data_IF_975417794074
#
_entry.id   IF_975417794074
#
_cell.length_a   1.000
_cell.length_b   1.000
_cell.length_c   1.000
_cell.angle_alpha   90.00
_cell.angle_beta   90.00
_cell.angle_gamma   90.00
#
_symmetry.space_group_name_H-M   'P 1'
#
loop_
_entity.id
_entity.type
_entity.pdbx_description
1 polymer ?
#
# COMPACT_ATOMS: atom_id res chain seq x y z
N UNK A 1 57.39 42.80 29.36
CA UNK A 1 55.81 42.61 29.82
C UNK A 1 55.40 42.07 27.83
N UNK A 2 55.22 40.65 27.57
CA UNK A 2 54.49 40.30 26.30
C UNK A 2 53.09 40.51 26.62
N UNK A 3 52.05 40.59 25.54
CA UNK A 3 51.13 40.61 25.52
C UNK A 3 50.18 39.56 25.91
N UNK A 4 49.19 40.01 26.56
CA UNK A 4 48.06 38.67 26.79
C UNK A 4 47.20 38.04 25.95
N UNK A 5 47.62 36.77 25.39
CA UNK A 5 46.82 36.73 24.56
C UNK A 5 45.51 36.76 24.52
N UNK A 6 44.77 37.84 22.95
CA UNK A 6 43.35 38.06 22.58
C UNK A 6 42.56 36.94 22.78
N UNK A 7 43.36 35.58 22.39
CA UNK A 7 42.00 34.47 22.13
C UNK A 7 41.56 33.89 23.45
N UNK A 8 42.36 33.74 24.63
CA UNK A 8 41.77 33.25 26.17
C UNK A 8 40.59 34.44 26.61
N UNK A 9 40.94 35.35 26.28
CA UNK A 9 39.87 36.74 26.31
C UNK A 9 38.45 36.35 26.10
N UNK A 10 38.26 35.92 24.73
CA UNK A 10 37.34 35.30 23.96
C UNK A 10 36.72 34.22 24.66
N UNK A 11 37.57 33.03 24.91
CA UNK A 11 37.30 31.90 25.48
C UNK A 11 36.39 31.85 26.45
N UNK A 12 36.60 32.70 27.44
CA UNK A 12 35.89 32.67 28.84
C UNK A 12 35.10 33.42 28.64
N UNK A 13 34.89 34.83 28.15
CA UNK A 13 33.58 35.36 27.82
C UNK A 13 32.09 34.65 27.51
N UNK A 14 32.78 33.53 26.30
CA UNK A 14 31.87 32.76 25.43
C UNK A 14 31.74 31.73 26.60
N UNK A 15 32.28 31.00 27.50
CA UNK A 15 31.74 29.72 27.91
C UNK A 15 31.18 30.90 29.81
N UNK A 16 31.03 31.95 29.52
CA UNK A 16 29.95 32.75 30.67
C UNK A 16 29.35 33.13 30.31
N UNK A 17 28.90 33.54 29.49
CA UNK A 17 27.37 33.84 28.59
C UNK A 17 26.79 32.29 28.28
N UNK A 18 27.58 31.33 27.85
CA UNK A 18 26.31 30.20 27.80
C UNK A 18 26.16 29.67 29.04
N UNK A 19 26.90 29.97 30.62
CA UNK A 19 26.39 29.10 31.32
C UNK A 19 25.35 30.04 32.21
N UNK A 20 25.22 31.53 31.49
CA UNK A 20 24.24 32.48 32.11
C UNK A 20 22.72 32.20 31.31
N UNK A 21 23.28 31.68 29.98
CA UNK A 21 21.75 31.38 29.14
C UNK A 21 21.48 29.71 29.84
N UNK A 22 22.25 29.09 29.94
CA UNK A 22 21.70 27.87 30.46
C UNK A 22 20.42 27.94 31.88
N UNK A 23 21.40 28.86 32.84
CA UNK A 23 20.97 29.23 34.14
C UNK A 23 19.68 30.29 33.97
N UNK A 24 19.75 30.81 32.67
CA UNK A 24 18.34 32.08 32.52
C UNK A 24 16.71 30.48 32.06
N UNK A 25 17.36 29.64 31.69
CA UNK A 25 16.29 28.85 30.57
C UNK A 25 15.63 27.18 31.81
N UNK A 26 16.68 27.01 32.36
CA UNK A 26 16.47 26.40 34.04
C UNK A 26 15.38 26.77 34.81
N UNK A 27 15.92 27.89 35.22
CA UNK A 27 14.64 29.02 36.10
C UNK A 27 12.97 29.63 35.42
N UNK A 28 13.12 29.41 34.05
CA UNK A 28 11.86 29.44 33.63
C UNK A 28 11.22 28.06 33.35
N UNK A 29 10.82 27.09 33.96
CA UNK A 29 9.99 26.24 34.20
C UNK A 29 9.50 26.21 35.51
N UNK A 30 8.01 27.17 35.23
CA UNK A 30 7.67 27.25 36.17
C UNK A 30 6.35 26.06 36.02
N UNK A 31 6.37 25.14 37.36
CA UNK A 31 5.27 24.34 37.95
C UNK A 31 4.13 24.77 36.63
N UNK A 32 3.78 23.24 35.71
CA UNK A 32 1.92 23.08 35.12
C UNK A 32 1.14 22.44 36.59
N UNK A 33 0.94 23.17 37.31
CA UNK A 33 -0.62 22.48 37.85
C UNK A 33 -1.78 21.68 36.86
N UNK A 34 -1.49 20.30 36.90
CA UNK A 34 -2.81 19.71 36.36
C UNK A 34 -4.20 20.26 36.66
N UNK A 35 -4.57 20.58 35.62
CA UNK A 35 -5.98 21.41 35.29
C UNK A 35 -6.94 20.00 36.16
N UNK A 36 -7.86 19.93 37.03
CA UNK A 36 -8.57 18.80 37.74
C UNK A 36 -9.91 19.08 36.44
N UNK A 37 -9.77 18.17 35.61
CA UNK A 37 -11.35 17.62 35.03
C UNK A 37 -11.73 16.79 35.98
N UNK A 38 -13.43 17.48 36.04
CA UNK A 38 -14.28 17.11 37.21
C UNK A 38 -14.89 15.89 35.76
N UNK A 39 -14.96 14.84 36.06
CA UNK A 39 -15.37 13.68 35.75
C UNK A 39 -17.34 13.70 36.11
N UNK A 40 -18.11 14.29 34.90
CA UNK A 40 -19.54 13.98 34.72
C UNK A 40 -19.62 12.89 34.21
N UNK A 41 -19.28 11.60 34.76
CA UNK A 41 -19.94 10.77 34.22
C UNK A 41 -21.57 10.47 34.02
N UNK A 42 -21.67 10.72 33.23
CA UNK A 42 -23.40 10.53 32.76
C UNK A 42 -23.98 9.25 32.44
N UNK A 43 -23.75 7.77 33.39
CA UNK A 43 -24.29 6.65 33.31
C UNK A 43 -25.40 6.84 32.66
N UNK A 44 -25.31 6.33 31.02
CA UNK A 44 -26.52 5.92 30.33
C UNK A 44 -26.41 4.01 30.95
N UNK A 45 -27.52 3.74 31.69
CA UNK A 45 -27.74 2.40 32.09
C UNK A 45 -28.71 2.21 31.29
N UNK A 46 -28.99 1.22 30.62
CA UNK A 46 -30.07 0.11 29.76
C UNK A 46 -30.68 -0.71 30.95
N UNK A 47 -31.68 -0.42 31.04
CA UNK A 47 -32.09 -1.20 32.30
C UNK A 47 -32.26 -2.61 31.59
N UNK A 48 -31.93 -3.46 32.43
CA UNK A 48 -32.48 -5.07 31.76
C UNK A 48 -33.97 -5.24 32.23
N UNK A 49 -34.84 -5.50 30.86
CA UNK A 49 -36.21 -5.77 31.03
C UNK A 49 -36.45 -7.19 30.10
N UNK A 50 -36.43 -8.34 30.37
CA UNK A 50 -36.92 -9.61 29.73
C UNK A 50 -37.75 -9.34 28.97
N UNK A 51 -37.43 -9.22 27.65
CA UNK A 51 -38.29 -9.84 26.32
C UNK A 51 -37.90 -10.32 25.15
N UNK A 52 -38.24 -11.58 25.10
CA UNK A 52 -38.20 -12.59 23.95
C UNK A 52 -38.75 -11.72 22.30
N UNK A 53 -37.86 -11.46 21.78
CA UNK A 53 -37.96 -11.36 20.35
C UNK A 53 -36.83 -11.83 19.57
N UNK A 54 -37.35 -12.55 18.40
CA UNK A 54 -37.01 -13.65 17.69
C UNK A 54 -35.65 -12.94 16.82
N UNK A 55 -34.88 -13.48 16.94
CA UNK A 55 -33.63 -13.02 15.78
C UNK A 55 -34.28 -13.38 14.46
N UNK A 56 -34.31 -12.57 13.52
CA UNK A 56 -34.55 -12.44 12.40
C UNK A 56 -33.01 -12.58 11.71
N UNK A 57 -32.59 -13.68 11.10
CA UNK A 57 -31.27 -14.07 10.92
C UNK A 57 -31.00 -12.92 8.96
N UNK A 58 -30.35 -12.29 9.76
CA UNK A 58 -30.02 -11.35 8.50
C UNK A 58 -29.09 -12.65 7.15
N UNK A 59 -29.36 -12.38 6.12
CA UNK A 59 -29.06 -12.95 5.22
C UNK A 59 -27.63 -13.30 4.40
N UNK A 60 -26.73 -12.57 5.27
CA UNK A 60 -25.43 -12.75 4.64
C UNK A 60 -24.38 -12.76 6.23
N UNK A 61 -24.58 -13.95 6.36
CA UNK A 61 -23.76 -14.63 7.53
C UNK A 61 -21.92 -14.71 6.33
N UNK A 62 -21.18 -14.13 6.94
CA UNK A 62 -19.99 -14.50 6.07
C UNK A 62 -19.51 -15.47 6.13
N UNK A 63 -19.32 -16.07 5.01
CA UNK A 63 -18.89 -17.65 5.05
C UNK A 63 -17.11 -18.14 5.15
N UNK A 64 -16.86 -16.90 5.80
CA UNK A 64 -15.36 -16.97 5.82
C UNK A 64 -15.00 -17.08 7.52
N UNK A 65 -15.92 -17.39 8.65
CA UNK A 65 -15.86 -17.49 10.12
C UNK A 65 -15.10 -18.95 10.36
N UNK A 66 -13.47 -19.33 9.78
CA UNK A 66 -13.19 -20.33 10.01
C UNK A 66 -11.79 -19.51 10.65
N UNK A 67 -12.08 -19.91 11.68
CA UNK A 67 -11.07 -19.24 12.82
C UNK A 67 -9.51 -19.60 13.01
N UNK A 68 -9.05 -19.93 11.57
CA UNK A 68 -7.90 -21.57 11.27
C UNK A 68 -6.88 -20.20 10.73
N UNK A 69 -7.24 -19.15 9.97
CA UNK A 69 -6.06 -18.70 9.72
C UNK A 69 -5.58 -17.47 10.77
N UNK A 70 -4.42 -17.69 10.67
CA UNK A 70 -3.64 -16.96 12.23
C UNK A 70 -3.83 -15.43 11.04
N UNK A 71 -3.57 -14.40 12.23
CA UNK A 71 -4.55 -12.73 12.49
C UNK A 71 -3.68 -11.91 10.80
N UNK A 72 -3.26 -12.80 10.19
CA UNK A 72 -2.65 -12.29 8.39
C UNK A 72 -3.96 -12.23 7.74
N UNK A 73 -4.76 -12.86 7.80
CA UNK A 73 -6.17 -12.57 6.54
C UNK A 73 -7.49 -11.89 7.21
N UNK A 74 -7.44 -11.04 8.16
CA UNK A 74 -8.49 -10.01 8.56
C UNK A 74 -8.70 -9.01 7.35
N UNK A 75 -10.16 -8.72 7.63
CA UNK A 75 -10.15 -7.17 6.63
C UNK A 75 -9.07 -6.16 6.32
N UNK A 76 -8.06 -6.27 7.16
CA UNK A 76 -6.99 -5.32 7.40
C UNK A 76 -5.68 -6.15 6.22
N UNK A 77 -5.22 -7.03 6.41
CA UNK A 77 -4.33 -7.73 5.27
C UNK A 77 -3.40 -8.43 6.75
N UNK A 78 -3.58 -7.85 8.04
CA UNK A 78 -3.02 -7.91 9.05
C UNK A 78 -1.86 -6.50 9.19
N UNK A 79 -2.01 -5.69 8.87
CA UNK A 79 -1.80 -4.21 8.94
C UNK A 79 -2.68 -3.68 9.77
N UNK A 80 -2.36 -2.29 10.44
CA UNK A 80 -2.96 -2.03 11.63
C UNK A 80 -4.25 -0.56 10.47
N UNK A 81 -3.73 -0.65 9.37
CA UNK A 81 -4.55 0.52 8.47
C UNK A 81 -4.46 0.15 6.86
N UNK A 82 -5.16 -0.23 6.15
CA UNK A 82 -4.94 0.03 4.79
C UNK A 82 -5.75 0.96 4.42
N UNK A 83 -5.02 2.03 3.40
CA UNK A 83 -5.75 3.07 2.95
C UNK A 83 -5.04 3.23 1.47
N UNK A 84 -6.16 3.92 0.74
CA UNK A 84 -6.24 3.96 -0.41
C UNK A 84 -5.78 5.48 -0.89
N UNK A 85 -5.34 6.07 -1.73
CA UNK A 85 -5.29 7.77 -2.29
C UNK A 85 -5.93 7.80 -3.48
N UNK A 86 -7.02 8.46 -3.33
CA UNK A 86 -8.05 9.06 -4.34
C UNK A 86 -7.67 10.75 -4.55
N UNK A 87 -7.85 11.82 -5.50
CA UNK A 87 -8.57 12.84 -4.98
C UNK A 87 -9.81 12.91 -5.46
N UNK A 88 -10.23 14.02 -5.02
CA UNK A 88 -12.07 14.15 -4.58
C UNK A 88 -12.89 13.95 -6.01
N UNK A 89 -12.11 14.21 -7.28
CA UNK A 89 -13.18 14.37 -8.17
C UNK A 89 -13.35 12.89 -9.08
N UNK A 90 -12.64 12.04 -8.94
CA UNK A 90 -12.31 10.39 -9.56
C UNK A 90 -13.11 9.67 -8.48
N UNK A 91 -14.42 9.53 -9.12
CA UNK A 91 -15.88 8.70 -8.58
C UNK A 91 -15.27 7.29 -8.97
N UNK A 92 -15.06 7.67 -10.47
CA UNK A 92 -14.70 5.95 -10.94
C UNK A 92 -13.53 5.46 -10.20
N UNK A 93 -12.82 5.98 -9.42
CA UNK A 93 -11.71 5.24 -9.29
C UNK A 93 -12.63 4.27 -7.82
N UNK A 94 -13.21 5.42 -6.61
CA UNK A 94 -13.73 4.58 -5.61
C UNK A 94 -14.52 3.85 -5.89
N UNK A 95 -15.17 4.05 -7.14
CA UNK A 95 -16.66 2.95 -7.05
C UNK A 95 -15.83 1.33 -7.21
N UNK A 96 -14.90 1.52 -8.17
CA UNK A 96 -13.57 0.28 -8.44
C UNK A 96 -13.27 -0.22 -7.35
N UNK A 97 -12.98 0.54 -6.11
CA UNK A 97 -12.11 0.35 -5.11
C UNK A 97 -12.84 -0.50 -3.92
N UNK A 98 -14.17 0.36 -4.03
CA UNK A 98 -15.43 -0.22 -3.47
C UNK A 98 -16.08 -1.80 -3.87
N UNK A 99 -15.89 -1.57 -4.77
CA UNK A 99 -16.54 -3.25 -5.68
C UNK A 99 -15.17 -4.28 -5.35
N UNK A 100 -14.41 -4.02 -5.48
CA UNK A 100 -13.35 -5.10 -5.40
C UNK A 100 -12.81 -5.25 -3.81
N UNK A 101 -13.08 -4.73 -2.58
CA UNK A 101 -13.04 -4.70 -1.28
C UNK A 101 -14.26 -5.25 -1.14
N UNK A 102 -15.05 -5.34 -1.35
CA UNK A 102 -16.32 -6.17 -0.75
C UNK A 102 -15.58 -7.77 -1.63
N UNK A 103 -15.74 -7.99 -2.79
CA UNK A 103 -15.44 -9.32 -3.54
C UNK A 103 -14.09 -10.22 -2.49
N UNK A 104 -12.85 -9.42 -2.08
CA UNK A 104 -11.78 -9.80 -1.38
C UNK A 104 -11.99 -9.73 -0.09
N UNK A 105 -13.49 -9.33 1.04
CA UNK A 105 -13.28 -9.09 2.17
C UNK A 105 -12.37 -8.01 2.53
N UNK A 106 -11.94 -6.95 1.91
CA UNK A 106 -10.93 -6.41 2.80
C UNK A 106 -11.74 -4.56 3.20
N UNK A 107 -10.89 -3.92 3.76
CA UNK A 107 -12.13 -2.83 3.95
C UNK A 107 -10.80 -1.66 4.22
N UNK A 108 -9.87 -1.38 2.91
CA UNK A 108 -9.33 0.30 2.72
C UNK A 108 -10.22 1.62 2.96
N UNK A 109 -9.68 2.33 3.53
CA UNK A 109 -10.03 3.58 4.28
C UNK A 109 -9.32 4.43 3.41
N UNK A 110 -10.68 5.62 2.52
CA UNK A 110 -10.17 6.22 1.69
C UNK A 110 -9.21 7.41 2.34
N UNK A 111 -7.94 7.83 1.96
CA UNK A 111 -6.99 9.08 1.70
C UNK A 111 -7.23 9.96 1.12
N UNK A 112 -7.80 11.76 1.18
CA UNK A 112 -7.80 12.67 0.46
C UNK A 112 -6.56 12.72 -0.41
N UNK A 113 -6.28 12.59 -1.27
CA UNK A 113 -5.50 12.77 -2.55
C UNK A 113 -5.12 14.49 -2.36
N UNK A 114 -4.22 15.09 -2.52
CA UNK A 114 -3.32 16.53 -2.58
C UNK A 114 -4.06 16.83 -4.14
N UNK A 115 -5.14 17.63 -4.52
CA UNK A 115 -5.65 17.86 -6.04
C UNK A 115 -4.58 19.16 -6.36
N UNK A 116 -4.43 19.46 -7.91
CA UNK A 116 -3.51 19.86 -8.36
C UNK A 116 -3.82 21.45 -8.35
N UNK A 117 -5.14 21.70 -8.48
CA UNK A 117 -5.81 22.82 -8.47
C UNK A 117 -5.73 23.68 -7.05
N UNK A 118 -5.01 22.78 -6.00
CA UNK A 118 -5.47 23.06 -4.94
C UNK A 118 -3.92 23.22 -3.76
N UNK A 119 -2.68 23.05 -4.72
CA UNK A 119 -1.32 22.69 -4.49
C UNK A 119 -0.72 24.33 -4.50
N UNK A 120 -0.55 24.07 -2.98
CA UNK A 120 0.24 25.62 -2.75
C UNK A 120 1.52 25.02 -2.68
N UNK A 121 2.66 26.11 -3.51
CA UNK A 121 4.09 26.03 -3.54
C UNK A 121 4.90 26.17 -2.52
N UNK A 122 4.77 27.04 -0.94
CA UNK A 122 4.90 27.80 -0.17
C UNK A 122 4.97 26.75 0.82
N UNK A 123 3.94 25.78 0.52
CA UNK A 123 4.27 24.46 1.57
C UNK A 123 5.04 23.59 1.50
N UNK A 124 5.59 23.41 0.34
CA UNK A 124 6.21 22.57 -0.52
C UNK A 124 8.20 22.69 0.13
N UNK A 125 8.62 21.28 0.49
CA UNK A 125 10.08 21.38 1.11
C UNK A 125 11.05 21.74 0.17
N UNK A 126 11.99 21.90 0.20
CA UNK A 126 12.99 22.46 -0.94
C UNK A 126 13.63 21.39 -1.57
N UNK A 127 13.74 21.57 -2.87
CA UNK A 127 14.55 20.74 -3.99
C UNK A 127 15.87 20.95 -4.34
N UNK A 128 17.00 20.84 -4.39
CA UNK A 128 18.28 20.81 -4.80
C UNK A 128 18.16 20.85 -6.30
N UNK A 129 17.32 20.75 -7.19
CA UNK A 129 17.11 20.41 -8.65
C UNK A 129 16.83 22.17 -8.83
N UNK A 130 17.62 22.60 -9.90
CA UNK A 130 17.10 23.58 -10.81
C UNK A 130 15.72 23.93 -11.57
N UNK A 131 15.43 22.27 -12.21
CA UNK A 131 14.44 22.52 -12.47
C UNK A 131 13.49 21.96 -11.96
N UNK A 132 12.10 22.59 -11.57
CA UNK A 132 11.09 22.08 -10.48
C UNK A 132 10.39 20.84 -11.17
N UNK A 133 10.39 19.56 -10.12
CA UNK A 133 8.69 18.73 -10.37
C UNK A 133 8.11 19.07 -11.08
N UNK A 134 7.65 18.48 -11.90
CA UNK A 134 6.46 18.38 -12.35
C UNK A 134 4.78 18.85 -11.42
N UNK A 135 3.88 19.84 -11.68
CA UNK A 135 2.92 20.07 -10.46
C UNK A 135 2.31 18.60 -10.01
N UNK A 136 2.34 17.52 -11.09
CA UNK A 136 1.48 16.30 -10.91
C UNK A 136 2.25 15.81 -10.23
N UNK A 137 3.56 14.99 -10.19
CA UNK A 137 4.21 14.25 -9.15
C UNK A 137 4.50 15.35 -8.41
N UNK A 138 4.39 16.63 -8.19
CA UNK A 138 4.23 17.04 -6.67
C UNK A 138 3.25 17.14 -5.77
N UNK A 139 2.37 16.84 -6.74
CA UNK A 139 1.09 16.43 -5.93
C UNK A 139 1.09 15.32 -5.39
N UNK A 140 1.30 14.02 -6.02
CA UNK A 140 0.77 13.02 -5.96
C UNK A 140 2.16 12.67 -4.65
N UNK A 141 3.22 13.05 -5.11
CA UNK A 141 4.18 12.92 -3.16
C UNK A 141 3.66 13.37 -2.29
N UNK A 142 3.34 14.89 -2.47
CA UNK A 142 2.99 15.25 -1.22
C UNK A 142 1.26 14.04 -0.42
N UNK A 143 0.76 13.65 -1.50
CA UNK A 143 -0.10 13.36 -1.11
C UNK A 143 0.11 11.91 -0.28
N UNK A 144 1.04 11.30 -0.71
CA UNK A 144 2.09 10.51 0.41
C UNK A 144 2.67 10.48 1.47
N UNK A 145 3.70 11.78 1.02
CA UNK A 145 3.83 12.08 2.61
C UNK A 145 3.16 12.68 4.00
N UNK A 146 1.83 12.86 3.21
CA UNK A 146 0.58 13.49 4.01
C UNK A 146 0.24 12.27 4.80
N UNK A 147 -0.28 10.78 4.35
CA UNK A 147 -0.62 9.80 4.74
C UNK A 147 1.04 9.28 5.56
N UNK A 148 2.34 9.51 5.49
CA UNK A 148 3.49 8.66 6.09
C UNK A 148 3.35 9.65 7.76
N UNK A 149 2.82 10.86 7.37
CA UNK A 149 3.31 11.99 8.06
C UNK A 149 1.47 11.73 9.32
N UNK A 150 0.10 11.11 8.79
CA UNK A 150 -0.92 10.64 9.50
C UNK A 150 -0.66 9.49 9.98
N UNK A 151 0.27 8.23 9.53
CA UNK A 151 0.86 7.50 10.12
C UNK A 151 1.27 7.80 11.40
N UNK A 152 2.49 8.61 11.58
CA UNK A 152 3.03 9.11 12.67
C UNK A 152 1.86 9.94 13.51
N UNK A 153 1.46 10.22 13.20
CA UNK A 153 0.58 11.35 14.13
C UNK A 153 -0.17 10.74 14.86
N UNK A 154 -0.65 9.80 14.48
CA UNK A 154 -1.57 8.08 14.90
C UNK A 154 -0.99 7.18 15.50
N UNK A 155 0.07 7.08 15.44
CA UNK A 155 0.96 6.48 15.76
C UNK A 155 1.00 4.69 15.91
N UNK A 156 1.04 4.69 14.68
CA UNK A 156 0.53 3.57 13.34
C UNK A 156 1.73 2.85 13.70
N UNK A 157 1.75 1.41 13.60
CA UNK A 157 3.34 0.48 13.50
C UNK A 157 4.06 -0.23 11.98
N UNK A 158 1.87 0.07 11.29
CA UNK A 158 2.18 -0.62 9.97
C UNK A 158 0.87 -0.72 9.10
N UNK A 159 1.14 0.18 7.67
CA UNK A 159 0.12 0.60 6.83
C UNK A 159 0.62 0.09 5.46
N UNK A 160 -0.65 -0.51 4.84
CA UNK A 160 -0.68 -0.43 3.57
C UNK A 160 -1.23 0.46 2.84
N UNK A 161 -0.45 1.11 2.01
CA UNK A 161 -0.07 2.40 0.73
C UNK A 161 -1.16 1.47 -0.59
N UNK A 162 -2.11 1.72 -0.91
CA UNK A 162 -2.89 1.79 -2.34
C UNK A 162 -3.14 3.01 -3.33
N UNK A 163 -2.30 2.85 -4.14
CA UNK A 163 -3.20 3.68 -5.36
C UNK A 163 -4.63 3.51 -6.16
N UNK A 164 -5.51 4.71 -6.16
CA UNK A 164 -7.03 4.36 -5.93
C UNK A 164 -7.42 3.71 -7.71
N UNK A 165 -6.54 3.21 -8.43
CA UNK A 165 -6.29 2.52 -9.93
C UNK A 165 -5.98 0.92 -9.62
N UNK A 166 -5.26 0.75 -8.36
CA UNK A 166 -5.24 -0.70 -7.80
C UNK A 166 -5.75 -1.64 -8.56
N UNK A 167 -5.40 -2.42 -8.21
CA UNK A 167 -6.24 -3.87 -9.13
C UNK A 167 -5.56 -5.15 -8.79
N UNK A 168 -6.31 -6.03 -8.25
CA UNK A 168 -5.62 -7.86 -7.47
C UNK A 168 -6.52 -8.80 -7.73
N UNK A 169 -6.62 -9.57 -7.26
CA UNK A 169 -6.66 -11.26 -7.65
C UNK A 169 -7.51 -11.33 -6.24
N UNK A 170 -8.88 -12.15 -6.74
CA UNK A 170 -9.53 -11.90 -5.42
C UNK A 170 -9.48 -12.55 -4.25
N UNK A 171 -8.66 -13.51 -4.45
CA UNK A 171 -7.90 -14.50 -3.19
C UNK A 171 -7.07 -13.42 -2.43
N UNK A 172 -6.95 -12.34 -2.48
CA UNK A 172 -6.16 -11.22 -1.60
C UNK A 172 -5.56 -11.86 -0.39
N UNK A 173 -6.56 -11.95 0.57
CA UNK A 173 -6.32 -12.50 2.11
C UNK A 173 -5.45 -13.70 2.05
N UNK A 174 -5.33 -14.52 0.86
CA UNK A 174 -5.00 -15.82 0.98
C UNK A 174 -3.34 -15.76 0.42
N UNK A 175 -3.50 -14.43 -0.74
CA UNK A 175 -2.29 -14.40 -1.11
C UNK A 175 -1.33 -13.89 -0.48
N UNK A 176 -2.05 -12.76 0.57
CA UNK A 176 -1.29 -12.06 1.57
C UNK A 176 -0.66 -13.22 3.04
N UNK A 177 -1.26 -13.97 3.47
CA UNK A 177 -1.19 -15.47 4.34
C UNK A 177 0.28 -15.77 3.68
N UNK A 178 -0.17 -16.51 2.15
CA UNK A 178 1.25 -16.98 2.11
C UNK A 178 2.63 -15.93 1.50
N UNK A 179 2.33 -15.09 1.57
CA UNK A 179 3.74 -13.85 1.57
C UNK A 179 3.84 -13.69 2.89
N UNK A 180 3.28 -13.43 4.36
CA UNK A 180 3.87 -13.87 4.95
C UNK A 180 4.79 -14.40 5.26
N UNK A 181 4.36 -15.70 5.39
CA UNK A 181 5.19 -17.58 5.26
C UNK A 181 6.20 -17.26 4.16
N UNK A 182 6.81 -16.34 3.35
CA UNK A 182 7.68 -16.31 2.44
C UNK A 182 8.64 -15.17 2.79
N UNK A 183 8.09 -14.39 3.13
CA UNK A 183 8.69 -12.96 4.26
C UNK A 183 9.25 -13.70 5.11
N UNK A 184 9.26 -14.27 5.94
CA UNK A 184 9.55 -15.13 7.39
C UNK A 184 10.48 -15.81 6.94
N UNK A 185 10.13 -16.79 6.27
CA UNK A 185 11.77 -17.82 5.26
C UNK A 185 12.46 -17.05 4.49
N UNK A 186 12.75 -15.80 4.18
CA UNK A 186 13.59 -14.91 3.50
C UNK A 186 14.29 -13.87 5.06
N UNK A 187 13.56 -13.86 5.56
CA UNK A 187 14.12 -12.80 6.79
C UNK A 187 14.79 -13.96 7.54
N UNK A 188 14.58 -15.46 8.34
CA UNK A 188 15.28 -16.29 8.20
C UNK A 188 16.83 -16.90 7.38
N UNK A 189 16.53 -16.62 6.24
CA UNK A 189 17.41 -17.06 5.06
C UNK A 189 18.67 -16.06 5.45
N UNK A 190 18.56 -14.60 5.40
CA UNK A 190 19.01 -13.53 5.42
C UNK A 190 20.09 -12.96 7.05
N UNK A 191 19.26 -14.31 7.95
CA UNK A 191 19.88 -13.87 9.41
C UNK A 191 19.25 -12.98 10.21
N UNK A 192 18.23 -12.21 9.97
CA UNK A 192 17.65 -11.16 10.12
C UNK A 192 16.61 -11.15 11.51
N UNK A 193 15.71 -12.36 11.51
CA UNK A 193 15.55 -13.67 12.76
C UNK A 193 15.97 -14.49 13.03
N UNK A 194 16.28 -14.67 14.30
CA UNK A 194 16.58 -15.86 15.17
C UNK A 194 15.41 -17.02 14.62
N UNK A 195 16.05 -18.33 14.75
CA UNK A 195 15.62 -19.77 14.76
C UNK A 195 14.09 -19.75 15.06
N UNK A 196 13.75 -19.45 16.51
CA UNK A 196 12.54 -19.49 17.46
C UNK A 196 12.04 -18.15 16.89
N UNK A 197 12.26 -17.30 16.31
CA UNK A 197 11.20 -15.80 15.94
C UNK A 197 10.52 -16.57 14.61
N UNK A 198 9.00 -16.12 15.08
CA UNK A 198 7.85 -16.24 14.50
C UNK A 198 7.21 -15.29 14.18
N UNK A 199 6.36 -15.47 13.14
CA UNK A 199 5.48 -14.38 13.11
C UNK A 199 4.09 -14.54 14.38
N UNK A 200 3.85 -13.17 14.78
CA UNK A 200 2.54 -12.81 15.62
C UNK A 200 1.06 -12.77 14.62
N UNK A 201 0.02 -12.64 15.27
CA UNK A 201 -1.47 -12.82 15.26
C UNK A 201 -1.17 -11.23 15.13
N UNK A 202 -0.72 -10.11 15.98
CA UNK A 202 -0.21 -8.81 16.14
C UNK A 202 0.58 -8.40 14.88
N UNK A 203 1.57 -9.14 14.87
CA UNK A 203 2.89 -8.55 13.80
C UNK A 203 3.07 -9.39 13.05
N UNK A 204 1.96 -9.76 12.15
CA UNK A 204 2.01 -10.55 10.87
C UNK A 204 3.57 -10.80 10.14
N UNK A 205 4.02 -9.53 9.42
CA UNK A 205 4.84 -9.44 8.81
C UNK A 205 6.39 -8.90 9.52
N UNK A 206 6.61 -8.99 10.56
CA UNK A 206 7.49 -8.25 11.33
C UNK A 206 7.45 -6.84 11.17
N UNK A 207 6.74 -5.52 11.56
CA UNK A 207 6.91 -4.41 11.32
C UNK A 207 8.42 -3.75 11.53
N UNK A 208 8.87 -4.45 12.46
CA UNK A 208 10.52 -3.64 12.97
C UNK A 208 11.43 -4.86 12.25
N UNK A 209 11.57 -4.86 10.91
CA UNK A 209 12.51 -5.80 10.35
C UNK A 209 12.45 -4.98 8.99
N UNK A 210 11.52 -4.32 8.38
CA UNK A 210 11.44 -3.70 6.93
C UNK A 210 11.28 -2.17 7.27
N UNK A 211 11.27 -1.24 6.22
CA UNK A 211 10.88 0.28 6.33
C UNK A 211 9.49 0.24 4.90
N UNK A 212 9.76 -0.31 4.28
CA UNK A 212 8.81 -0.32 3.00
C UNK A 212 8.76 -2.08 2.61
N UNK A 213 7.42 -2.46 1.91
CA UNK A 213 7.60 -3.42 1.30
C UNK A 213 6.85 -3.28 0.09
N UNK A 214 6.99 -3.41 -0.95
CA UNK A 214 6.34 -3.10 -2.27
C UNK A 214 5.65 -4.46 -2.66
N UNK A 215 4.15 -3.86 -2.89
CA UNK A 215 3.85 -5.14 -3.74
C UNK A 215 2.96 -4.53 -4.88
N UNK A 216 2.97 -3.50 -5.54
CA UNK A 216 2.67 -3.49 -7.20
C UNK A 216 3.22 -2.10 -7.27
N UNK A 217 4.14 -2.69 -8.59
CA UNK A 217 4.67 -1.81 -9.54
C UNK A 217 4.31 -2.05 -10.91
N UNK A 218 5.07 -1.01 -11.79
CA UNK A 218 5.34 -1.29 -13.27
C UNK A 218 6.45 -1.67 -13.44
N UNK A 219 7.57 -1.73 -12.87
CA UNK A 219 9.12 -2.20 -13.33
C UNK A 219 9.80 -2.82 -12.02
N UNK A 220 10.04 -4.35 -12.25
CA UNK A 220 10.78 -4.31 -11.10
C UNK A 220 12.87 -4.58 -11.30
N UNK A 221 13.35 -3.80 -10.81
CA UNK A 221 14.92 -3.37 -11.21
C UNK A 221 15.46 -4.59 -11.16
N UNK A 222 16.62 -5.44 -12.02
CA UNK A 222 16.91 -6.79 -11.96
C UNK A 222 18.67 -6.96 -10.72
N UNK A 223 18.92 -5.41 -10.25
CA UNK A 223 19.72 -5.56 -9.02
C UNK A 223 19.04 -6.49 -8.02
N UNK A 224 20.11 -6.99 -7.31
CA UNK A 224 20.18 -7.77 -6.12
C UNK A 224 19.34 -9.33 -6.78
N UNK A 225 18.87 -9.56 -7.85
CA UNK A 225 18.11 -11.04 -7.87
C UNK A 225 18.33 -11.92 -7.03
N UNK A 226 19.95 -12.53 -6.49
CA UNK A 226 20.11 -13.51 -6.22
C UNK A 226 19.65 -13.62 -4.58
N UNK A 227 19.73 -11.99 -4.36
CA UNK A 227 18.85 -12.18 -2.69
C UNK A 227 17.27 -12.19 -2.93
N UNK A 228 16.82 -13.26 -3.21
CA UNK A 228 15.35 -13.61 -3.29
C UNK A 228 15.27 -15.16 -2.85
N UNK A 229 13.99 -15.32 -2.67
CA UNK A 229 13.10 -16.53 -2.36
C UNK A 229 12.33 -17.15 -2.83
N UNK A 230 11.86 -17.88 -3.79
CA UNK A 230 10.02 -18.43 -4.17
C UNK A 230 9.55 -19.13 -2.97
N UNK A 231 8.37 -18.70 -2.76
CA UNK A 231 7.31 -19.46 -1.78
C UNK A 231 6.05 -19.74 -2.42
N UNK A 232 5.58 -21.00 -1.57
CA UNK A 232 4.51 -21.38 -2.28
C UNK A 232 2.99 -20.07 -2.01
N UNK A 233 2.41 -19.97 -3.09
CA UNK A 233 1.10 -19.48 -3.55
C UNK A 233 0.65 -19.92 -4.62
N UNK A 234 -0.51 -20.97 -4.25
CA UNK A 234 -1.70 -21.34 -5.54
C UNK A 234 -2.38 -20.39 -5.92
N UNK A 235 -2.26 -19.19 -5.77
CA UNK A 235 -2.82 -17.79 -6.51
C UNK A 235 -1.88 -17.74 -7.57
N UNK A 236 -0.64 -17.71 -7.43
CA UNK A 236 0.70 -17.08 -8.32
C UNK A 236 0.19 -17.38 -9.78
N UNK A 237 0.58 -16.73 -10.96
CA UNK A 237 0.11 -17.30 -12.02
C UNK A 237 1.31 -18.21 -12.50
N UNK A 238 0.94 -19.01 -13.49
CA UNK A 238 1.72 -19.60 -13.75
C UNK A 238 3.02 -19.59 -15.04
N UNK A 239 3.71 -19.90 -15.20
CA UNK A 239 4.84 -19.42 -16.80
C UNK A 239 5.79 -18.01 -16.84
N UNK A 240 5.76 -17.65 -15.63
CA UNK A 240 5.87 -16.56 -15.56
C UNK A 240 7.71 -16.29 -14.86
N UNK A 241 8.11 -15.61 -15.70
CA UNK A 241 10.03 -15.55 -15.20
C UNK A 241 10.42 -14.46 -14.74
N UNK A 242 11.10 -14.86 -13.79
CA UNK A 242 11.99 -13.73 -12.96
C UNK A 242 13.43 -13.45 -13.20
N UNK A 243 13.24 -12.76 -14.13
CA UNK A 243 14.50 -12.07 -14.55
C UNK A 243 15.32 -12.91 -15.32
N UNK A 244 14.42 -13.89 -16.51
CA UNK A 244 14.88 -14.63 -17.56
C UNK A 244 14.71 -16.22 -16.55
N UNK A 245 14.79 -16.60 -15.06
CA UNK A 245 14.77 -17.64 -14.34
C UNK A 245 13.28 -18.07 -14.08
N UNK A 246 12.86 -19.30 -14.50
CA UNK A 246 11.45 -19.95 -14.45
C UNK A 246 11.14 -19.82 -13.03
N UNK A 247 9.89 -19.37 -13.04
CA UNK A 247 9.27 -19.54 -11.32
C UNK A 247 8.55 -20.74 -11.89
N UNK A 248 8.61 -21.64 -10.71
CA UNK A 248 8.03 -22.68 -10.31
C UNK A 248 6.36 -22.75 -9.88
N UNK A 249 5.56 -23.77 -11.00
CA UNK A 249 4.10 -23.38 -10.64
C UNK A 249 3.48 -22.97 -8.92
N UNK A 250 2.59 -22.36 -8.90
CA UNK A 250 1.82 -21.76 -7.41
C UNK A 250 3.11 -21.28 -6.62
N UNK A 251 4.11 -20.20 -7.09
CA UNK A 251 5.39 -19.44 -6.59
C UNK A 251 4.94 -18.50 -6.74
N UNK A 252 5.59 -17.78 -5.89
CA UNK A 252 6.03 -16.21 -6.46
C UNK A 252 7.44 -15.77 -5.74
N UNK A 253 7.99 -14.63 -6.19
CA UNK A 253 9.38 -14.73 -5.38
C UNK A 253 9.44 -13.15 -4.60
N UNK A 254 9.87 -13.64 -3.51
CA UNK A 254 10.23 -12.36 -2.77
C UNK A 254 11.48 -11.66 -2.31
N UNK A 255 11.97 -10.68 -2.16
CA UNK A 255 13.33 -10.01 -2.62
C UNK A 255 13.66 -8.86 -1.63
N UNK A 256 15.37 -9.13 -1.38
CA UNK A 256 15.60 -8.19 -0.43
C UNK A 256 16.33 -7.06 -0.79
N UNK A 257 15.76 -5.59 -0.68
CA UNK A 257 16.33 -4.67 -1.23
C UNK A 257 16.62 -4.64 -2.23
N UNK A 258 15.34 -4.76 -3.05
CA UNK A 258 15.52 -4.60 -4.67
C UNK A 258 14.01 -3.76 -4.63
N UNK A 259 13.91 -2.68 -4.89
CA UNK A 259 13.12 -1.51 -5.62
C UNK A 259 12.16 -2.07 -7.26
N UNK A 260 10.82 -1.58 -6.96
CA UNK A 260 10.15 -1.54 -8.21
C UNK A 260 9.82 0.17 -8.69
N UNK A 261 9.39 -0.12 -9.67
CA UNK A 261 8.79 1.87 -10.01
C UNK A 261 7.73 1.74 -9.93
N UNK A 262 7.02 2.69 -9.77
CA UNK A 262 5.57 2.70 -9.58
C UNK A 262 5.59 2.72 -7.85
N UNK A 263 4.27 3.37 -7.77
CA UNK A 263 3.54 3.20 -6.18
C UNK A 263 2.44 2.75 -6.25
N UNK A 264 2.14 1.79 -6.97
CA UNK A 264 0.58 1.29 -7.33
C UNK A 264 0.18 0.64 -5.75
N UNK A 265 0.78 -0.02 -4.96
CA UNK A 265 1.16 -0.57 -3.68
C UNK A 265 1.98 -1.00 -3.00
N UNK A 266 1.96 -0.55 -1.58
CA UNK A 266 2.94 -0.78 -0.92
C UNK A 266 3.08 -0.72 0.36
N UNK A 267 3.36 -1.40 1.25
CA UNK A 267 3.05 -1.24 2.94
C UNK A 267 4.74 -0.53 3.35
N UNK A 268 4.38 0.21 4.55
CA UNK A 268 5.06 1.33 5.19
C UNK A 268 5.01 1.02 6.68
N UNK A 269 6.25 0.82 7.43
CA UNK A 269 6.55 0.72 8.96
C UNK A 269 6.11 2.71 9.30
N UNK A 270 6.48 2.55 10.77
CA UNK A 270 6.69 3.72 11.40
C UNK A 270 7.96 4.33 11.45
N UNK A 271 8.77 3.03 11.18
CA UNK A 271 9.91 4.09 10.84
C UNK A 271 10.89 4.37 9.62
N UNK A 272 9.72 3.70 8.99
CA UNK A 272 10.07 4.25 7.01
C UNK A 272 9.17 4.82 6.48
N UNK A 273 7.94 5.39 7.35
CA UNK A 273 7.37 6.59 7.51
C UNK A 273 8.51 7.94 7.89
N UNK A 274 9.27 8.07 9.19
CA UNK A 274 9.98 8.74 9.39
C UNK A 274 11.36 8.86 8.58
N UNK A 275 11.51 7.93 7.96
CA UNK A 275 13.06 8.02 6.88
C UNK A 275 12.16 8.71 5.64
N UNK A 276 11.23 8.52 5.03
CA UNK A 276 10.99 9.01 3.68
C UNK A 276 9.99 10.47 4.06
N UNK A 277 9.47 10.89 5.44
CA UNK A 277 9.30 12.41 5.55
C UNK A 277 10.86 13.01 6.08
N UNK A 278 11.81 12.64 6.79
CA UNK A 278 12.77 13.29 6.49
C UNK A 278 13.42 13.72 5.40
N UNK A 279 13.46 12.98 4.77
CA UNK A 279 14.40 12.45 3.38
C UNK A 279 13.60 13.67 2.07
N UNK A 280 12.16 14.03 2.78
CA UNK A 280 11.42 14.64 1.85
C UNK A 280 11.50 16.35 2.60
N UNK A 281 11.65 16.04 3.82
CA UNK A 281 12.20 17.62 4.41
C UNK A 281 13.49 17.98 3.90
N UNK A 282 14.54 17.68 3.64
CA UNK A 282 15.78 17.75 3.27
C UNK A 282 15.74 18.08 1.48
N UNK A 283 14.98 17.30 0.95
CA UNK A 283 15.41 17.56 -0.45
C UNK A 283 13.89 16.78 -1.24
N UNK A 284 13.26 17.64 -1.63
CA UNK A 284 12.03 16.93 -2.63
C UNK A 284 11.92 17.49 -4.45
N UNK A 285 13.45 16.62 -4.44
CA UNK A 285 14.36 16.81 -5.53
C UNK A 285 13.68 15.56 -6.92
N UNK A 286 12.73 14.68 -6.48
CA UNK A 286 12.56 13.45 -7.28
C UNK A 286 11.04 12.82 -6.94
N UNK A 287 10.10 12.18 -7.94
CA UNK A 287 9.63 11.81 -7.45
C UNK A 287 9.19 10.73 -6.86
N UNK A 288 8.07 10.25 -5.97
CA UNK A 288 7.92 10.20 -4.99
C UNK A 288 8.18 8.29 -5.10
N UNK A 289 8.15 7.59 -6.39
CA UNK A 289 8.33 6.25 -6.89
C UNK A 289 9.83 6.54 -7.02
N UNK A 290 10.94 7.71 -7.37
CA UNK A 290 12.13 7.48 -7.31
C UNK A 290 12.81 7.84 -5.98
N UNK A 291 12.67 8.63 -5.51
CA UNK A 291 13.06 8.46 -3.58
C UNK A 291 12.93 7.71 -3.36
N UNK A 292 11.64 6.47 -3.39
CA UNK A 292 11.72 4.59 -2.80
C UNK A 292 12.63 4.21 -3.52
N UNK A 293 12.80 3.99 -4.78
CA UNK A 293 14.00 3.68 -5.82
C UNK A 293 15.15 3.86 -5.02
N UNK A 294 15.55 5.19 -5.13
CA UNK A 294 16.92 5.87 -4.89
C UNK A 294 17.11 5.69 -3.58
N UNK A 295 16.52 5.40 -2.45
CA UNK A 295 16.93 5.17 -1.47
C UNK A 295 16.94 3.82 -0.70
N UNK A 296 16.24 2.81 -1.76
CA UNK A 296 16.84 1.41 -1.86
C UNK A 296 17.74 0.96 -2.23
N UNK A 297 18.31 1.67 -3.39
CA UNK A 297 19.51 1.33 -4.01
C UNK A 297 20.54 1.99 -3.55
N UNK A 298 20.35 2.71 -2.44
CA UNK A 298 21.17 3.53 -1.48
C UNK A 298 21.74 3.15 -0.22
N UNK A 299 20.76 1.76 -0.31
CA UNK A 299 20.60 1.37 1.49
C UNK A 299 20.43 2.21 2.53
N UNK A 300 19.15 3.10 2.06
CA UNK A 300 18.56 4.19 3.03
C UNK A 300 17.51 3.29 3.75
N UNK A 301 16.94 2.70 3.01
CA UNK A 301 15.55 1.74 3.29
C UNK A 301 16.21 0.17 3.71
N UNK A 302 15.12 -0.53 4.38
CA UNK A 302 15.16 -1.46 4.90
C UNK A 302 14.13 -1.72 3.79
N UNK A 303 13.93 -3.06 2.85
CA UNK A 303 12.91 -3.19 1.90
C UNK A 303 12.52 -4.76 1.17
N UNK A 304 11.50 -4.78 0.87
CA UNK A 304 11.08 -6.00 0.46
C UNK A 304 10.43 -5.85 -0.99
N UNK A 305 10.18 -6.93 -1.82
CA UNK A 305 9.00 -6.23 -3.22
C UNK A 305 8.56 -8.12 -3.83
N UNK A 306 7.86 -8.17 -4.09
CA UNK A 306 6.87 -9.38 -4.72
C UNK A 306 7.22 -9.22 -6.06
N UNK A 307 7.38 -10.42 -6.61
CA UNK A 307 7.11 -10.58 -8.33
C UNK A 307 6.55 -12.14 -8.54
N UNK A 308 5.68 -12.55 -9.39
CA UNK A 308 4.83 -11.34 -9.64
C UNK A 308 4.19 -10.55 -8.33
N UNK A 309 3.77 -9.62 -9.30
CA UNK A 309 3.13 -8.12 -8.22
C UNK A 309 1.74 -8.74 -7.79
N UNK A 310 0.94 -8.09 -6.72
CA UNK A 310 -0.07 -8.84 -5.90
C UNK A 310 -0.93 -7.73 -6.44
N UNK A 311 -0.46 -6.18 -6.51
CA UNK A 311 -0.89 -5.52 -7.14
C UNK A 311 -0.90 -4.95 -8.68
N UNK A 312 -1.88 -4.88 -9.62
CA UNK A 312 -1.60 -4.00 -10.81
C UNK A 312 -2.16 -2.77 -10.72
N UNK A 313 -1.99 -2.12 -12.14
CA UNK A 313 -2.77 -0.57 -12.11
C UNK A 313 -3.89 -1.56 -13.28
N UNK A 314 -5.50 -0.84 -12.84
CA UNK A 314 -6.17 -1.22 -13.94
C UNK A 314 -6.68 0.36 -14.97
N UNK A 315 -6.71 -0.19 -16.07
CA UNK A 315 -7.17 0.91 -17.08
C UNK A 315 -8.34 0.73 -17.59
N UNK A 316 -9.07 1.65 -18.31
CA UNK A 316 -10.66 1.24 -19.29
C UNK A 316 -9.64 0.16 -20.37
N UNK A 317 -10.64 -0.41 -21.29
CA UNK A 317 -9.90 -1.17 -22.55
C UNK A 317 -9.68 0.00 -23.37
N UNK A 318 -8.54 -0.45 -24.12
CA UNK A 318 -7.85 0.80 -24.93
C UNK A 318 -8.87 1.38 -26.03
N UNK A 319 -9.60 -0.16 -26.54
CA UNK A 319 -10.48 0.49 -27.86
C UNK A 319 -11.80 1.29 -27.68
N UNK A 320 -12.30 1.43 -26.18
CA UNK A 320 -13.09 2.58 -26.05
C UNK A 320 -12.86 4.23 -25.92
N UNK A 321 -11.05 4.40 -25.75
CA UNK A 321 -10.58 5.63 -26.12
C UNK A 321 -10.68 6.76 -25.14
N UNK A 322 -11.03 6.18 -23.63
CA UNK A 322 -11.01 7.01 -22.33
C UNK A 322 -9.98 7.25 -21.55
N UNK A 323 -8.75 7.49 -21.89
CA UNK A 323 -7.14 7.29 -21.58
C UNK A 323 -7.62 8.53 -20.51
N UNK A 324 -8.39 9.82 -20.78
CA UNK A 324 -7.91 10.68 -19.45
C UNK A 324 -8.54 10.17 -18.29
N UNK A 325 -9.47 9.25 -18.11
CA UNK A 325 -10.28 8.49 -17.44
C UNK A 325 -8.87 7.64 -16.48
N UNK A 326 -8.17 7.47 -16.69
CA UNK A 326 -6.90 6.50 -16.28
C UNK A 326 -6.11 7.23 -15.35
N UNK A 327 -5.97 8.26 -15.51
CA UNK A 327 -4.53 8.90 -14.57
C UNK A 327 -4.66 10.47 -15.10
N UNK A 328 -4.54 11.39 -13.87
CA UNK A 328 -4.36 12.76 -13.98
C UNK A 328 -2.82 13.10 -14.26
N UNK A 329 -1.73 12.22 -14.50
CA UNK A 329 -0.41 12.56 -14.01
C UNK A 329 -0.16 13.00 -15.47
N UNK A 330 -0.51 12.40 -16.87
CA UNK A 330 0.13 12.99 -18.09
C UNK A 330 -0.64 13.84 -18.65
N UNK A 331 -1.96 14.23 -18.41
CA UNK A 331 -2.93 14.90 -19.53
C UNK A 331 -3.69 14.36 -20.29
N UNK A 332 -3.53 12.57 -20.46
CA UNK A 332 -3.74 11.58 -21.53
C UNK A 332 -5.34 12.28 -22.50
N UNK A 333 -5.87 12.23 -23.42
CA UNK A 333 -6.76 12.69 -24.14
C UNK A 333 -7.72 11.48 -24.49
N UNK A 334 -8.50 11.68 -24.49
CA UNK A 334 -9.93 11.14 -24.76
C UNK A 334 -9.75 11.26 -26.29
N UNK A 335 -10.28 9.78 -27.04
CA UNK A 335 -10.44 9.95 -28.31
C UNK A 335 -11.72 8.82 -29.34
N UNK A 336 -12.51 8.89 -27.65
CA UNK A 336 -14.10 8.05 -28.16
C UNK A 336 -14.44 8.57 -29.06
N UNK A 337 -14.69 9.94 -29.39
CA UNK A 337 -15.96 10.57 -30.01
C UNK A 337 -15.03 9.95 -31.98
N UNK A 338 -13.62 10.56 -31.70
CA UNK A 338 -13.06 10.38 -33.17
C UNK A 338 -12.76 8.54 -33.59
N UNK A 339 -13.00 7.68 -32.68
CA UNK A 339 -13.15 6.09 -32.90
C UNK A 339 -14.23 6.29 -32.96
N UNK A 340 -15.82 6.45 -32.47
CA UNK A 340 -16.48 6.35 -32.52
C UNK A 340 -17.33 6.95 -34.24
N UNK A 341 -16.77 7.77 -34.60
CA UNK A 341 -17.14 8.66 -36.18
C UNK A 341 -16.01 7.75 -37.45
N UNK A 342 -14.71 7.39 -36.89
CA UNK A 342 -14.26 6.18 -37.84
C UNK A 342 -14.66 5.04 -38.40
N UNK A 343 -15.11 4.38 -37.23
CA UNK A 343 -15.65 3.00 -37.34
C UNK A 343 -17.67 3.32 -35.91
N UNK A 344 -18.37 3.37 -36.87
CA UNK A 344 -19.48 4.02 -36.20
C UNK A 344 -20.49 2.22 -35.94
N UNK A 345 -20.37 0.99 -35.83
CA UNK A 345 -20.56 0.10 -36.40
C UNK A 345 -19.52 -1.10 -35.64
N UNK A 346 -17.85 -1.06 -35.42
CA UNK A 346 -17.63 -1.57 -34.90
C UNK A 346 -17.67 -1.09 -33.86
N UNK A 347 -17.49 0.16 -33.48
CA UNK A 347 -17.93 1.08 -31.75
C UNK A 347 -19.49 0.37 -31.19
N UNK A 348 -20.73 0.82 -32.11
CA UNK A 348 -22.02 -0.06 -31.34
C UNK A 348 -21.64 -1.43 -31.06
N UNK A 349 -20.65 -2.18 -31.89
CA UNK A 349 -20.31 -3.91 -31.59
C UNK A 349 -19.72 -3.85 -29.95
N UNK A 350 -18.77 -3.31 -30.43
CA UNK A 350 -17.77 -2.82 -28.48
C UNK A 350 -18.84 -2.77 -27.55
N UNK A 351 -19.62 -1.76 -27.65
CA UNK A 351 -20.67 -1.24 -26.42
C UNK A 351 -21.39 -2.45 -26.43
N UNK A 352 -21.78 -3.27 -27.14
CA UNK A 352 -22.97 -4.36 -27.14
C UNK A 352 -22.23 -5.51 -26.44
N UNK A 353 -20.90 -5.88 -26.83
CA UNK A 353 -19.55 -6.94 -26.18
C UNK A 353 -19.69 -6.28 -24.71
N UNK A 354 -19.67 -5.05 -24.40
CA UNK A 354 -19.43 -4.27 -23.10
C UNK A 354 -20.77 -4.51 -22.74
N UNK A 355 -21.81 -4.67 -22.76
CA UNK A 355 -23.34 -4.79 -22.04
C UNK A 355 -23.25 -6.33 -21.58
N UNK A 356 -23.22 -7.43 -22.44
CA UNK A 356 -22.72 -8.14 -22.47
C UNK A 356 -22.05 -8.84 -21.52
N UNK A 357 -20.97 -8.32 -21.51
CA UNK A 357 -19.48 -8.61 -20.40
C UNK A 357 -20.00 -8.39 -19.39
N UNK A 358 -20.51 -6.98 -19.43
CA UNK A 358 -20.02 -6.61 -18.06
C UNK A 358 -18.49 -5.85 -17.62
N UNK A 359 -17.92 -5.92 -18.40
CA UNK A 359 -16.27 -5.97 -18.42
C UNK A 359 -15.78 -4.86 -19.42
N UNK A 360 -15.20 -3.76 -18.45
CA UNK A 360 -14.64 -2.73 -18.90
C UNK A 360 -13.34 -2.24 -18.81
N UNK A 361 -12.82 -3.49 -17.86
CA UNK A 361 -11.31 -2.89 -17.66
C UNK A 361 -10.33 -4.50 -18.01
N UNK A 362 -9.30 -3.67 -18.19
CA UNK A 362 -7.83 -4.16 -18.02
C UNK A 362 -6.87 -4.01 -17.14
N UNK A 363 -6.30 -5.33 -16.82
CA UNK A 363 -4.66 -4.42 -16.50
C UNK A 363 -3.89 -3.73 -16.93
N UNK A 364 -3.11 -3.33 -16.68
CA UNK A 364 -1.97 -2.14 -17.68
C UNK A 364 -0.90 -2.74 -17.66
N UNK A 365 -0.34 -3.48 -16.54
CA UNK A 365 1.31 -4.42 -16.88
C UNK A 365 0.86 -5.54 -16.60
N UNK A 366 0.07 -6.22 -17.84
CA UNK A 366 -0.11 -7.25 -17.11
C UNK A 366 0.79 -8.87 -17.41
N UNK A 367 2.23 -7.97 -17.80
CA UNK A 367 3.51 -8.68 -18.01
C UNK A 367 4.07 -9.28 -16.27
N UNK A 368 3.48 -8.00 -15.37
CA UNK A 368 4.15 -8.18 -13.76
C UNK A 368 2.83 -8.90 -13.27
N UNK A 369 1.96 -9.07 -13.20
CA UNK A 369 0.60 -10.13 -12.83
C UNK A 369 -0.29 -10.92 -13.37
N UNK A 370 -0.72 -10.82 -14.04
CA UNK A 370 -1.28 -12.45 -14.89
C UNK A 370 -2.31 -12.53 -13.74
N UNK A 371 -3.22 -11.73 -13.11
CA UNK A 371 -4.00 -12.51 -11.58
C UNK A 371 -4.82 -14.04 -12.19
N UNK A 372 -4.92 -14.86 -11.70
CA UNK A 372 -5.81 -16.03 -12.07
C UNK A 372 -7.09 -15.73 -12.12
N UNK A 373 -7.19 -14.89 -11.00
CA UNK A 373 -8.85 -14.49 -11.10
C UNK A 373 -8.60 -13.00 -10.29
N UNK A 374 -8.62 -11.78 -11.49
CA UNK A 374 -9.06 -10.82 -11.18
C UNK A 374 -9.91 -9.74 -11.20
N UNK A 375 -10.06 -9.63 -9.87
CA UNK A 375 -11.30 -8.84 -9.10
C UNK A 375 -12.09 -8.19 -9.70
N UNK A 376 -11.71 -7.37 -10.51
CA UNK A 376 -12.71 -6.35 -11.89
C UNK A 376 -13.31 -7.07 -12.73
N UNK A 377 -12.49 -8.11 -13.39
CA UNK A 377 -13.05 -9.14 -14.67
C UNK A 377 -13.69 -10.04 -14.33
N UNK A 378 -14.06 -10.48 -12.81
CA UNK A 378 -14.99 -11.38 -11.71
C UNK A 378 -16.23 -10.59 -11.17
N UNK A 379 -16.61 -9.85 -11.33
CA UNK A 379 -17.71 -9.14 -10.80
C UNK A 379 -18.84 -9.73 -11.35
N UNK A 380 -19.36 -9.45 -12.56
CA UNK A 380 -20.28 -10.20 -13.13
C UNK A 380 -20.60 -11.39 -12.66
N UNK A 381 -19.45 -11.66 -12.35
CA UNK A 381 -20.06 -13.55 -11.64
C UNK A 381 -20.47 -13.61 -10.77
N UNK A 382 -20.01 -12.32 -9.65
CA UNK A 382 -19.89 -12.53 -8.19
C UNK A 382 -21.65 -11.90 -8.19
N UNK A 383 -21.53 -10.74 -8.64
CA UNK A 383 -22.65 -9.72 -8.28
C UNK A 383 -23.89 -10.36 -8.75
N UNK A 384 -24.07 -10.90 -10.26
CA UNK A 384 -25.09 -11.35 -10.83
C UNK A 384 -25.50 -13.22 -10.88
N UNK A 385 -24.41 -13.94 -11.41
CA UNK A 385 -24.57 -15.55 -11.04
C UNK A 385 -24.46 -15.67 -10.08
N UNK A 386 -24.27 -15.04 -8.92
CA UNK A 386 -23.94 -15.57 -7.40
C UNK A 386 -23.53 -16.57 -7.18
N UNK A 387 -22.65 -16.90 -8.51
CA UNK A 387 -21.09 -18.11 -8.08
C UNK A 387 -20.43 -17.46 -6.86
N UNK A 388 -20.52 -18.01 -5.54
CA UNK A 388 -19.50 -17.59 -4.58
C UNK A 388 -18.42 -18.23 -4.75
N UNK A 389 -17.45 -17.50 -4.97
CA UNK A 389 -15.99 -17.06 -4.80
C UNK A 389 -15.42 -18.25 -4.01
N UNK A 390 -16.15 -19.31 -3.64
CA UNK A 390 -15.36 -20.34 -3.08
C UNK A 390 -15.12 -21.95 -4.02
N UNK A 391 -13.80 -21.64 -4.95
CA UNK A 391 -13.28 -23.14 -5.35
C UNK A 391 -13.21 -23.96 -4.49
N UNK A 392 -14.03 -25.12 -4.94
CA UNK A 392 -14.81 -26.13 -4.18
C UNK A 392 -13.24 -26.80 -3.68
N UNK A 393 -12.92 -26.92 -2.63
CA UNK A 393 -11.96 -27.87 -1.37
C UNK A 393 -12.03 -29.23 -2.49
N UNK A 394 -13.06 -29.89 -3.19
CA UNK A 394 -13.14 -31.23 -3.61
C UNK A 394 -12.30 -31.91 -4.66
N UNK A 395 -11.72 -30.88 -5.40
CA UNK A 395 -10.28 -31.52 -6.28
C UNK A 395 -8.98 -31.49 -6.15
N UNK A 396 -8.71 -31.85 -4.70
CA UNK A 396 -7.51 -31.85 -4.12
C UNK A 396 -7.38 -33.47 -3.45
N UNK A 397 -8.44 -34.04 -3.62
CA UNK A 397 -8.36 -35.44 -3.05
C UNK A 397 -9.02 -36.52 -3.87
N UNK A 398 -8.17 -36.68 -4.94
CA UNK A 398 -8.56 -38.20 -5.49
C UNK A 398 -7.13 -38.23 -6.82
N UNK A 399 -5.65 -38.54 -6.10
CA UNK A 399 -4.61 -39.40 -6.67
C UNK A 399 -3.65 -39.66 -5.39
N UNK A 400 -4.59 -40.49 -4.41
CA UNK A 400 -3.59 -41.87 -3.73
C UNK A 400 -4.52 -42.80 -3.26
N UNK A 401 -5.12 -43.48 -4.42
CA UNK A 401 -5.47 -44.58 -4.11
C UNK A 401 -5.69 -45.56 -5.89
N UNK A 402 -4.57 -46.29 -6.06
CA UNK A 402 -4.31 -47.21 -7.29
C UNK A 402 -3.33 -47.73 -7.25
N UNK A 403 -2.66 -48.18 -6.14
CA UNK A 403 -1.54 -49.17 -5.44
C UNK A 403 -1.97 -50.53 -5.23
N UNK A 404 -2.80 -51.24 -5.75
CA UNK A 404 -2.82 -52.97 -5.99
C UNK A 404 -2.51 -53.65 -7.10
#
# INVERSE_FOLDING_TARGET
>A
MPPLNILTKYTLIFVFTLILIISAFITSIKSFTPLDTTTTTTTFQPNESDSSSNEIKSPLQDPLQNDNILGLANSTLGFQKILYLNVPDRYNLDDTIAMQSVLSGIKPERFLGVNLKTLDQKGLPPSSRKVKMHPSAQSCYRSHANMWRKMIDENWQSMLILEADAVWDINLRHIFHNFGNGLEQLLRKQGLIGPDEHATKEDPYFHNKWDVIQFGGCYANPGRKEVSLQYDDPYAPSGMKFFGDPIEKNKRVVRWRAGEVCTVSYAISHAGAMKLLLRTAIDMNEAVDMVLTIMIETGGLDTYSVFPVIFDQWQYKDKLGLASKNSDIRGDKDDEEDRKKKDPEGFKKLWNDIHESLDVWSSRFPENTRFKKNALNNLKSFIFDKKMAVDDESTLKSTDELGS
#
